data_IF_535274508115
#
_entry.id   IF_535274508115
#
_cell.length_a   1.000
_cell.length_b   1.000
_cell.length_c   1.000
_cell.angle_alpha   90.00
_cell.angle_beta   90.00
_cell.angle_gamma   90.00
#
_symmetry.space_group_name_H-M   'P 1'
#
loop_
_entity.id
_entity.type
_entity.pdbx_description
1 polymer ?
#
# COMPACT_ATOMS: atom_id res chain seq x y z
N UNK A 1 -4.03 -25.47 -3.43
CA UNK A 1 -3.02 -24.45 -4.52
C UNK A 1 -2.60 -23.16 -3.03
N UNK A 2 -1.47 -23.25 -2.30
CA UNK A 2 -1.62 -22.31 -1.62
C UNK A 2 -0.80 -21.26 -1.96
N UNK A 3 -2.10 -20.04 -2.88
CA UNK A 3 -1.13 -18.81 -3.51
C UNK A 3 -0.17 -18.31 -2.30
N UNK A 4 1.03 -17.57 -2.93
CA UNK A 4 1.81 -17.13 -2.41
C UNK A 4 1.42 -15.23 -1.97
N UNK A 5 0.53 -15.27 -1.03
CA UNK A 5 0.18 -14.38 -0.33
C UNK A 5 1.67 -13.53 -0.31
N UNK A 6 1.74 -12.53 -1.39
CA UNK A 6 2.63 -11.49 -1.45
C UNK A 6 2.91 -10.34 -2.23
N UNK A 7 3.09 -9.12 -1.62
CA UNK A 7 4.06 -7.68 -2.20
C UNK A 7 4.16 -7.98 -3.58
N UNK A 8 4.06 -7.60 -4.36
CA UNK A 8 4.66 -7.27 -5.91
C UNK A 8 5.41 -5.82 -6.04
N UNK A 9 6.65 -5.87 -6.10
CA UNK A 9 7.54 -4.50 -6.33
C UNK A 9 7.52 -4.69 -8.02
N UNK A 10 7.04 -3.91 -8.74
CA UNK A 10 7.58 -3.42 -10.02
C UNK A 10 7.89 -1.84 -9.86
N UNK A 11 9.55 -1.94 -10.16
CA UNK A 11 10.16 -0.70 -9.45
C UNK A 11 9.65 0.52 -8.52
N UNK A 12 9.18 1.18 -8.83
CA UNK A 12 8.51 2.11 -7.32
C UNK A 12 7.07 2.26 -7.65
N UNK A 13 6.12 0.97 -8.36
CA UNK A 13 4.89 1.01 -7.67
C UNK A 13 5.02 -0.53 -6.71
N UNK A 14 4.03 -0.69 -5.39
CA UNK A 14 3.72 -1.82 -4.90
C UNK A 14 2.24 -2.15 -5.00
N UNK A 15 2.33 -3.57 -5.08
CA UNK A 15 1.07 -3.95 -5.85
C UNK A 15 0.71 -5.23 -4.05
N UNK A 16 -0.35 -4.62 -3.56
CA UNK A 16 -0.57 -5.68 -2.37
C UNK A 16 -1.76 -6.63 -2.43
N UNK A 17 -1.39 -7.47 -3.22
CA UNK A 17 -2.38 -8.53 -3.37
C UNK A 17 -2.42 -9.87 -1.72
N UNK A 18 -3.54 -9.34 -1.14
CA UNK A 18 -3.26 -10.11 -0.02
C UNK A 18 -4.29 -11.48 -0.68
N UNK A 19 -4.95 -12.46 0.42
CA UNK A 19 -5.98 -13.89 0.56
C UNK A 19 -7.64 -12.84 -0.40
N UNK A 20 -7.59 -12.16 -1.15
CA UNK A 20 -9.04 -11.99 -1.19
C UNK A 20 -8.39 -11.32 -2.76
N UNK A 21 -9.51 -10.92 -3.55
CA UNK A 21 -9.69 -10.47 -4.89
C UNK A 21 -9.13 -8.73 -5.10
N UNK A 22 -8.75 -8.40 -4.12
CA UNK A 22 -8.77 -7.09 -4.14
C UNK A 22 -6.84 -6.85 -3.63
N UNK A 23 -6.30 -6.27 -5.17
CA UNK A 23 -4.50 -5.96 -5.27
C UNK A 23 -4.30 -4.44 -5.56
N UNK A 24 -4.96 -4.09 -4.54
CA UNK A 24 -4.71 -2.38 -4.19
C UNK A 24 -3.21 -2.03 -4.48
N UNK A 25 -2.90 -0.99 -5.28
CA UNK A 25 -1.72 -0.45 -5.53
C UNK A 25 -0.66 1.03 -5.07
N UNK A 26 -0.02 0.92 -4.60
CA UNK A 26 0.67 1.79 -4.19
C UNK A 26 2.00 2.95 -4.93
N UNK A 27 1.74 4.00 -5.23
CA UNK A 27 2.95 4.34 -6.26
C UNK A 27 3.86 5.22 -5.52
N UNK A 28 5.11 5.16 -5.21
CA UNK A 28 5.99 6.07 -4.82
C UNK A 28 7.05 6.20 -5.63
N UNK A 29 6.47 6.59 -6.92
CA UNK A 29 7.23 7.56 -8.20
C UNK A 29 7.57 9.46 -7.43
N UNK A 30 6.83 9.34 -7.04
CA UNK A 30 6.77 11.06 -6.47
C UNK A 30 7.04 10.61 -4.42
N UNK A 31 8.45 10.85 -3.77
CA UNK A 31 8.22 10.48 -2.66
C UNK A 31 7.43 11.68 -1.86
N UNK A 32 6.93 12.92 -2.68
CA UNK A 32 6.08 13.70 -1.64
C UNK A 32 4.48 13.56 -1.80
N UNK A 33 4.13 12.60 -2.67
CA UNK A 33 3.47 12.48 -3.39
C UNK A 33 2.84 10.94 -3.18
N UNK A 34 2.35 10.15 -2.58
CA UNK A 34 2.53 8.87 -2.76
C UNK A 34 0.59 8.38 -3.11
N UNK A 35 0.66 7.66 -3.71
CA UNK A 35 -0.85 7.18 -4.36
C UNK A 35 -1.13 5.60 -3.46
N UNK A 36 -2.34 5.92 -3.47
CA UNK A 36 -2.94 4.26 -3.19
C UNK A 36 -3.82 4.17 -4.12
N UNK A 37 -4.21 3.11 -4.90
CA UNK A 37 -5.09 3.02 -5.89
C UNK A 37 -5.83 1.79 -5.45
N UNK A 38 -6.84 1.65 -5.87
CA UNK A 38 -7.76 0.08 -5.68
C UNK A 38 -8.18 -0.13 -7.20
N UNK A 39 -8.69 -1.54 -6.71
CA UNK A 39 -8.82 -2.11 -8.01
C UNK A 39 -10.25 -1.52 -8.89
N UNK A 40 -10.67 -0.86 -8.20
CA UNK A 40 -11.92 0.17 -9.05
C UNK A 40 -11.41 1.30 -9.51
N UNK A 41 -9.85 1.70 -9.39
CA UNK A 41 -9.59 3.22 -10.12
C UNK A 41 -9.95 4.11 -8.76
N UNK A 42 -10.44 4.12 -7.79
CA UNK A 42 -10.61 4.72 -6.69
C UNK A 42 -9.08 4.86 -6.05
N UNK A 43 -8.73 6.63 -5.54
CA UNK A 43 -7.23 6.89 -5.68
C UNK A 43 -7.49 7.77 -4.26
N UNK A 44 -6.63 7.73 -3.48
CA UNK A 44 -5.85 9.03 -2.52
C UNK A 44 -4.82 9.13 -2.59
N UNK A 45 -4.36 9.77 -2.24
CA UNK A 45 -2.56 10.76 -2.50
C UNK A 45 -2.64 11.35 -0.77
N UNK A 46 -1.06 10.97 -0.64
CA UNK A 46 -1.18 11.34 0.51
C UNK A 46 0.48 11.74 0.81
N UNK A 47 0.83 13.18 1.54
CA UNK A 47 1.86 13.92 1.20
C UNK A 47 2.56 12.83 2.08
N UNK A 48 4.24 13.27 1.92
CA UNK A 48 4.98 12.43 2.68
C UNK A 48 4.96 12.47 4.42
N UNK A 49 4.61 13.48 5.26
CA UNK A 49 4.21 13.59 6.45
C UNK A 49 3.38 12.45 6.93
N UNK A 50 1.93 12.97 6.09
CA UNK A 50 0.98 11.93 5.79
C UNK A 50 1.60 10.46 6.37
N UNK A 51 1.87 10.18 5.11
CA UNK A 51 2.39 9.00 4.96
C UNK A 51 3.27 8.12 5.82
N UNK A 52 4.17 9.22 6.57
CA UNK A 52 4.92 9.17 8.02
C UNK A 52 4.36 8.90 9.36
N UNK A 53 3.02 9.42 9.26
CA UNK A 53 1.98 9.27 10.75
C UNK A 53 1.39 8.03 10.06
N UNK A 54 1.48 7.90 8.77
CA UNK A 54 0.48 6.29 8.66
C UNK A 54 1.68 4.95 8.88
N UNK A 55 2.67 5.15 8.00
CA UNK A 55 3.93 4.15 8.83
C UNK A 55 3.94 4.45 10.74
N UNK A 56 4.19 5.17 11.26
CA UNK A 56 4.54 5.61 12.54
C UNK A 56 3.05 4.52 13.32
N UNK A 57 1.61 5.12 12.98
CA UNK A 57 0.47 4.38 13.33
C UNK A 57 0.62 3.02 13.32
N UNK A 58 1.35 1.86 12.28
CA UNK A 58 0.85 0.64 12.21
C UNK A 58 2.54 -0.03 12.56
N UNK A 59 3.41 0.67 12.69
CA UNK A 59 4.44 0.30 13.84
C UNK A 59 4.48 0.28 15.16
N UNK A 60 3.34 1.37 15.60
CA UNK A 60 2.95 1.15 17.06
C UNK A 60 2.18 0.69 17.22
N UNK A 61 1.52 0.42 16.43
CA UNK A 61 -0.13 -0.52 17.23
C UNK A 61 -0.30 -1.87 17.41
N UNK A 62 1.03 -3.07 17.19
CA UNK A 62 1.39 -3.87 17.13
C UNK A 62 0.23 -4.58 15.66
N UNK A 63 0.22 -5.95 15.90
CA UNK A 63 -0.80 -6.77 15.06
C UNK A 63 -2.32 -6.62 14.56
N UNK A 64 -2.48 -6.08 13.78
CA UNK A 64 -4.50 -5.72 13.71
C UNK A 64 -5.03 -7.15 13.79
N UNK A 65 -5.45 -7.19 14.97
CA UNK A 65 -6.15 -8.65 15.05
C UNK A 65 -7.57 -8.15 13.97
#
# INVERSE_FOLDING_TARGET
>A
MTENKGFKKDGKIVTLCGGGNCCPKINFEDPNNIVFTDDHGGAVQLTADQFAGLKNYFNDSGPIE
#
